data_IF_226472418546
#
_entry.id   IF_226472418546
#
_cell.length_a   1.000
_cell.length_b   1.000
_cell.length_c   1.000
_cell.angle_alpha   90.00
_cell.angle_beta   90.00
_cell.angle_gamma   90.00
#
_symmetry.space_group_name_H-M   'P 1'
#
loop_
_entity.id
_entity.type
_entity.pdbx_description
1 polymer ?
#
# COMPACT_ATOMS: atom_id res chain seq x y z
N UNK A 1 -57.35 65.18 -0.57
CA UNK A 1 -58.59 65.91 0.64
C UNK A 1 -58.82 65.03 2.07
N UNK A 2 -58.83 65.32 2.92
CA UNK A 2 -59.02 64.15 4.06
C UNK A 2 -58.40 62.80 4.31
N UNK A 3 -57.32 62.73 5.42
CA UNK A 3 -57.17 62.55 6.42
C UNK A 3 -57.92 60.52 7.16
N UNK A 4 -57.74 59.31 7.74
CA UNK A 4 -56.90 59.99 8.69
C UNK A 4 -56.54 58.45 9.37
N UNK A 5 -55.43 58.67 10.14
CA UNK A 5 -55.16 57.61 11.07
C UNK A 5 -55.22 56.02 10.90
N UNK A 6 -54.46 55.33 11.20
CA UNK A 6 -53.34 54.74 12.29
C UNK A 6 -53.78 53.75 13.54
N UNK A 7 -53.43 52.50 13.74
CA UNK A 7 -52.62 51.74 14.39
C UNK A 7 -53.93 50.61 14.70
N UNK A 8 -53.10 49.19 15.24
CA UNK A 8 -51.58 49.39 15.34
C UNK A 8 -51.33 47.66 15.17
N UNK A 9 -49.76 47.61 14.45
CA UNK A 9 -48.85 46.35 15.30
C UNK A 9 -49.27 44.73 15.10
N UNK A 10 -48.45 43.97 14.80
CA UNK A 10 -46.62 43.91 14.31
C UNK A 10 -46.57 43.47 13.39
N UNK A 11 -45.05 44.00 12.60
CA UNK A 11 -44.28 43.56 11.72
C UNK A 11 -43.34 42.08 12.88
N UNK A 12 -42.83 41.17 12.20
CA UNK A 12 -41.72 41.45 11.16
C UNK A 12 -41.30 40.73 10.04
N UNK A 13 -41.44 40.56 9.00
CA UNK A 13 -40.50 40.45 8.12
C UNK A 13 -39.40 40.40 8.04
N UNK A 14 -38.56 39.58 7.46
CA UNK A 14 -36.93 39.60 6.81
C UNK A 14 -36.31 38.40 6.00
N UNK A 15 -37.09 38.79 4.31
CA UNK A 15 -36.59 38.14 3.30
C UNK A 15 -35.07 38.49 3.79
N UNK A 16 -33.95 37.34 3.25
CA UNK A 16 -33.00 38.03 1.87
C UNK A 16 -32.59 36.55 1.54
N UNK A 17 -32.07 36.65 0.63
CA UNK A 17 -31.86 36.05 -0.66
C UNK A 17 -30.20 35.42 -0.34
N UNK A 18 -29.65 34.66 -0.79
CA UNK A 18 -28.40 34.16 -1.53
C UNK A 18 -27.18 33.19 -1.86
N UNK A 19 -27.28 33.00 -2.97
CA UNK A 19 -26.19 32.22 -3.65
C UNK A 19 -25.82 30.66 -2.62
N UNK A 20 -26.10 29.78 -3.49
CA UNK A 20 -25.56 28.04 -3.12
C UNK A 20 -24.12 28.50 -3.46
N UNK A 21 -23.35 28.33 -2.79
CA UNK A 21 -22.30 27.79 -2.73
C UNK A 21 -22.13 26.42 -2.40
N UNK A 22 -21.01 25.86 -3.20
CA UNK A 22 -20.70 24.18 -3.02
C UNK A 22 -20.00 24.30 -1.31
N UNK A 23 -20.60 23.42 -0.46
CA UNK A 23 -20.12 23.24 0.68
C UNK A 23 -19.32 21.77 0.96
N UNK A 24 -17.94 22.27 0.68
CA UNK A 24 -17.14 20.61 1.21
C UNK A 24 -17.54 19.84 2.39
N UNK A 25 -18.41 19.25 2.56
CA UNK A 25 -18.06 18.07 3.82
C UNK A 25 -16.97 17.77 4.39
N UNK A 26 -16.59 18.72 5.33
CA UNK A 26 -15.69 18.14 5.86
C UNK A 26 -16.66 17.26 7.10
N UNK A 27 -15.40 15.59 6.66
CA UNK A 27 -16.45 14.79 7.55
C UNK A 27 -16.17 14.62 8.77
N UNK A 28 -16.65 15.01 9.62
CA UNK A 28 -16.42 15.07 10.75
C UNK A 28 -16.20 13.64 11.65
N UNK A 29 -14.82 14.01 12.49
CA UNK A 29 -14.79 12.39 13.19
C UNK A 29 -15.55 12.23 13.82
N UNK A 30 -15.80 11.05 13.85
CA UNK A 30 -16.96 10.78 15.07
C UNK A 30 -16.13 9.49 15.55
N UNK A 31 -15.47 10.20 17.13
CA UNK A 31 -14.36 9.70 18.19
C UNK A 31 -15.81 9.36 19.01
N UNK A 32 -16.02 7.69 18.50
CA UNK A 32 -16.78 6.99 19.42
C UNK A 32 -15.48 6.11 20.00
N UNK A 33 -15.49 6.43 21.58
CA UNK A 33 -14.32 6.11 22.36
C UNK A 33 -14.30 4.50 22.22
N UNK A 34 -13.00 4.32 21.96
CA UNK A 34 -12.70 2.54 22.23
C UNK A 34 -11.72 2.35 23.28
N UNK A 35 -12.51 1.80 24.51
CA UNK A 35 -11.60 1.09 25.55
C UNK A 35 -10.61 0.28 24.99
N UNK A 36 -9.24 0.11 25.21
CA UNK A 36 -8.42 0.07 25.48
C UNK A 36 -8.43 -1.78 25.68
N UNK A 37 -8.64 -2.44 24.81
CA UNK A 37 -8.44 -3.82 25.04
C UNK A 37 -7.13 -3.91 24.04
N UNK A 38 -6.16 -4.09 25.04
CA UNK A 38 -5.06 -4.86 24.78
C UNK A 38 -5.69 -6.31 24.12
N UNK A 39 -4.80 -6.55 23.04
CA UNK A 39 -5.43 -8.02 22.89
C UNK A 39 -4.25 -7.95 21.23
N UNK A 40 -2.68 -8.73 22.00
CA UNK A 40 -2.24 -9.60 21.43
C UNK A 40 -3.01 -10.84 20.82
N UNK A 41 -3.53 -10.43 19.91
CA UNK A 41 -4.62 -11.00 18.78
C UNK A 41 -3.65 -11.62 17.38
N UNK A 42 -3.04 -12.69 17.15
CA UNK A 42 -2.42 -12.99 16.33
C UNK A 42 -3.59 -13.08 15.02
N UNK A 43 -3.04 -12.42 13.68
CA UNK A 43 -3.79 -12.60 12.36
C UNK A 43 -4.22 -14.06 11.82
N UNK A 44 -4.23 -14.84 13.12
CA UNK A 44 -4.34 -16.63 12.33
C UNK A 44 -6.04 -16.75 12.16
N UNK A 45 -6.45 -15.80 13.45
CA UNK A 45 -7.88 -15.88 13.48
C UNK A 45 -9.35 -15.62 13.21
N UNK A 46 -9.55 -16.83 11.67
CA UNK A 46 -10.29 -16.22 11.02
C UNK A 46 -11.83 -16.42 11.69
N UNK A 47 -12.23 -15.58 12.44
CA UNK A 47 -13.72 -15.52 13.21
C UNK A 47 -14.80 -15.41 12.30
N UNK A 48 -16.16 -16.27 12.52
CA UNK A 48 -17.30 -16.24 11.43
C UNK A 48 -18.03 -15.02 11.58
N UNK A 49 -18.38 -14.08 10.56
CA UNK A 49 -18.66 -12.60 10.09
C UNK A 49 -20.50 -12.46 11.26
N UNK A 50 -20.20 -11.64 12.23
CA UNK A 50 -21.39 -11.10 12.63
C UNK A 50 -20.78 -9.81 12.80
N UNK A 51 -21.33 -8.63 11.86
CA UNK A 51 -20.19 -7.37 11.21
C UNK A 51 -20.56 -6.26 12.09
N UNK A 52 -20.67 -6.64 13.48
CA UNK A 52 -20.76 -5.22 14.99
C UNK A 52 -19.48 -5.57 15.44
N UNK A 53 -18.35 -6.20 15.77
CA UNK A 53 -17.76 -6.34 16.88
C UNK A 53 -16.62 -6.96 16.43
N UNK A 54 -16.16 -6.74 15.02
CA UNK A 54 -14.75 -6.59 14.74
C UNK A 54 -13.73 -6.20 14.29
N UNK A 55 -12.50 -5.57 15.63
CA UNK A 55 -11.37 -4.94 15.17
C UNK A 55 -10.78 -5.36 13.51
N UNK A 56 -11.07 -4.66 12.74
CA UNK A 56 -10.50 -4.90 11.41
C UNK A 56 -9.06 -4.61 11.73
N UNK A 57 -8.16 -5.60 11.26
CA UNK A 57 -6.03 -4.73 11.52
C UNK A 57 -5.82 -4.54 10.36
N UNK A 58 -5.27 -3.66 10.38
CA UNK A 58 -5.00 -3.06 9.23
C UNK A 58 -3.65 -3.59 8.96
N UNK A 59 -2.98 -4.26 7.71
CA UNK A 59 -1.50 -4.17 7.59
C UNK A 59 -0.34 -4.06 8.07
N UNK A 60 -0.86 -2.38 7.96
CA UNK A 60 0.14 -1.52 9.01
C UNK A 60 0.62 -2.04 10.59
N UNK A 61 -0.02 -2.91 11.56
CA UNK A 61 -0.04 -3.06 12.19
C UNK A 61 1.25 -4.47 12.54
N UNK A 62 0.80 -5.42 11.49
CA UNK A 62 1.91 -6.12 10.98
C UNK A 62 3.20 -5.58 10.62
N UNK A 63 3.19 -4.83 9.60
CA UNK A 63 4.35 -3.92 9.08
C UNK A 63 4.67 -2.83 9.99
N UNK A 64 4.00 -2.20 10.87
CA UNK A 64 4.78 -1.31 11.86
C UNK A 64 5.88 -1.77 12.29
N UNK A 65 6.41 -2.68 12.78
CA UNK A 65 7.44 -3.28 13.46
C UNK A 65 8.51 -3.47 12.05
N UNK A 66 8.04 -3.74 11.19
CA UNK A 66 8.82 -4.00 9.67
C UNK A 66 8.29 -3.10 8.24
N UNK A 67 7.96 -1.96 8.80
CA UNK A 67 7.83 -1.38 7.50
C UNK A 67 8.55 0.22 7.40
N UNK A 68 8.81 0.59 6.29
CA UNK A 68 9.44 1.86 6.22
C UNK A 68 7.81 2.57 6.12
N UNK A 69 8.00 3.89 6.78
CA UNK A 69 7.39 4.87 7.31
C UNK A 69 5.89 5.20 5.41
N UNK A 70 4.56 4.94 5.94
CA UNK A 70 3.96 4.93 4.91
C UNK A 70 2.85 6.41 5.15
N UNK A 71 2.99 7.06 6.18
CA UNK A 71 1.79 8.23 7.08
C UNK A 71 1.33 8.78 6.21
N UNK A 72 2.08 9.34 4.58
CA UNK A 72 1.51 10.02 3.64
C UNK A 72 0.77 9.07 2.66
N UNK A 73 -0.26 10.05 2.18
CA UNK A 73 -0.90 9.01 1.04
C UNK A 73 -0.19 9.10 -0.30
N UNK A 74 0.64 10.21 -0.34
CA UNK A 74 1.38 9.90 -1.76
C UNK A 74 3.44 10.03 -1.26
N UNK A 75 3.97 9.73 -1.93
CA UNK A 75 5.62 10.04 -1.82
C UNK A 75 6.47 11.69 -1.97
N UNK A 76 5.19 12.31 -2.59
CA UNK A 76 5.52 13.69 -2.40
C UNK A 76 5.01 14.20 -1.00
N UNK A 77 4.21 13.88 -0.43
CA UNK A 77 4.13 14.59 1.29
C UNK A 77 5.13 13.88 2.06
N UNK A 78 5.83 12.98 1.94
CA UNK A 78 6.22 12.57 2.93
C UNK A 78 7.70 13.45 2.96
N UNK A 79 8.17 13.36 4.17
CA UNK A 79 9.47 14.06 4.71
C UNK A 79 10.30 13.37 4.10
N UNK A 80 12.03 14.42 4.36
CA UNK A 80 13.42 14.14 3.44
C UNK A 80 13.83 12.77 3.65
N UNK A 81 13.93 12.37 4.96
CA UNK A 81 14.37 10.97 5.46
C UNK A 81 13.16 10.09 4.95
N UNK A 82 12.09 9.75 4.98
CA UNK A 82 11.43 8.99 4.51
C UNK A 82 11.63 9.06 3.15
N UNK A 83 11.65 9.82 2.47
CA UNK A 83 11.70 9.71 0.89
C UNK A 83 13.05 9.34 0.59
N UNK A 84 13.81 9.58 1.42
CA UNK A 84 15.36 8.55 1.25
C UNK A 84 15.45 7.48 1.48
N UNK A 85 14.46 6.73 2.02
CA UNK A 85 14.80 5.34 2.81
C UNK A 85 13.61 4.99 1.51
N UNK A 86 12.68 5.01 0.80
CA UNK A 86 11.87 4.74 0.23
C UNK A 86 12.76 4.75 -1.66
N UNK A 87 13.34 5.59 -1.63
CA UNK A 87 14.61 5.57 -2.26
C UNK A 87 15.53 4.38 -2.45
N UNK A 88 15.87 4.36 -1.51
CA UNK A 88 17.12 3.35 -0.85
C UNK A 88 16.49 1.68 -1.64
N UNK A 89 14.95 2.04 -0.87
CA UNK A 89 14.03 0.44 -1.00
C UNK A 89 13.96 0.00 -2.46
N UNK A 90 13.08 1.25 -3.37
CA UNK A 90 12.99 1.17 -4.53
C UNK A 90 14.10 0.88 -5.24
N UNK A 91 15.48 1.56 -5.00
CA UNK A 91 16.77 0.88 -6.00
C UNK A 91 17.28 -0.21 -5.38
N UNK A 92 16.97 -0.77 -3.59
CA UNK A 92 17.25 -2.61 -3.82
C UNK A 92 16.39 -3.52 -4.26
N UNK A 93 14.68 -2.78 -4.37
CA UNK A 93 13.78 -3.61 -5.50
C UNK A 93 14.11 -4.13 -6.90
N UNK A 94 14.65 -2.83 -6.90
CA UNK A 94 15.04 -3.28 -8.74
C UNK A 94 16.15 -3.67 -8.54
N UNK A 95 17.70 -4.06 -7.72
CA UNK A 95 18.55 -4.50 -8.05
C UNK A 95 17.88 -6.50 -7.91
N UNK A 96 16.81 -6.50 -7.13
CA UNK A 96 16.47 -7.98 -6.86
C UNK A 96 15.43 -8.47 -7.37
N UNK A 97 15.05 -7.12 -9.06
CA UNK A 97 14.10 -7.38 -10.06
C UNK A 97 13.58 -8.84 -10.85
N UNK A 98 14.66 -9.74 -10.39
CA UNK A 98 14.57 -10.87 -11.24
C UNK A 98 14.20 -12.10 -10.80
N UNK A 99 14.36 -11.04 -9.32
CA UNK A 99 13.58 -12.52 -8.55
C UNK A 99 11.83 -11.80 -8.20
N UNK A 100 11.41 -10.95 -8.23
CA UNK A 100 10.49 -10.55 -8.88
C UNK A 100 9.55 -11.18 -9.28
N UNK A 101 8.17 -11.86 -8.80
CA UNK A 101 7.37 -12.78 -8.96
C UNK A 101 5.75 -12.35 -9.45
N UNK A 102 5.64 -11.16 -9.24
CA UNK A 102 4.42 -10.39 -9.59
C UNK A 102 4.52 -9.80 -10.44
N UNK A 103 3.62 -9.58 -11.57
CA UNK A 103 4.21 -8.52 -12.67
C UNK A 103 3.40 -7.16 -12.20
N UNK A 104 2.80 -7.27 -10.99
CA UNK A 104 2.14 -6.34 -10.60
C UNK A 104 3.49 -5.07 -10.41
N UNK A 105 4.76 -6.04 -9.84
CA UNK A 105 5.78 -4.84 -8.76
C UNK A 105 6.76 -5.26 -10.18
N UNK A 106 7.18 -6.31 -10.70
CA UNK A 106 8.12 -6.33 -11.94
C UNK A 106 7.57 -5.08 -12.63
N UNK A 107 7.09 -4.58 -13.44
CA UNK A 107 6.23 -4.05 -14.50
C UNK A 107 6.80 -2.59 -13.55
N UNK A 108 7.24 -2.04 -12.55
CA UNK A 108 7.24 -1.13 -12.15
C UNK A 108 9.14 -0.94 -12.34
N UNK A 109 9.78 -1.52 -12.72
CA UNK A 109 11.64 -1.62 -13.04
C UNK A 109 12.05 -2.17 -14.26
N UNK A 110 11.40 -1.19 -15.33
CA UNK A 110 12.30 -1.91 -16.72
C UNK A 110 13.24 -1.46 -16.58
N UNK A 111 14.15 -2.57 -18.00
CA UNK A 111 15.25 -2.66 -17.53
C UNK A 111 16.08 -1.41 -17.43
N UNK A 112 16.12 -0.53 -18.49
CA UNK A 112 16.62 0.81 -18.83
C UNK A 112 16.22 1.65 -17.46
N UNK A 113 15.12 1.36 -16.51
CA UNK A 113 15.32 2.76 -15.57
C UNK A 113 16.39 3.18 -14.49
N UNK A 114 17.67 2.11 -14.79
CA UNK A 114 18.86 2.61 -13.99
C UNK A 114 20.30 2.24 -15.22
N UNK A 115 20.71 3.07 -16.03
CA UNK A 115 21.60 2.83 -17.25
C UNK A 115 22.90 1.69 -17.03
N UNK A 116 23.26 2.51 -15.49
CA UNK A 116 24.37 1.94 -14.97
C UNK A 116 24.20 -0.07 -14.21
N UNK A 117 23.83 0.64 -13.49
CA UNK A 117 23.11 -0.97 -12.67
C UNK A 117 22.38 -2.18 -13.49
N UNK A 118 22.07 -1.62 -14.82
CA UNK A 118 21.46 -2.56 -15.75
C UNK A 118 22.99 -3.45 -16.32
N UNK A 119 24.03 -2.82 -16.14
CA UNK A 119 24.94 -3.57 -16.87
C UNK A 119 25.75 -4.87 -16.59
N UNK A 120 25.21 -5.50 -15.10
CA UNK A 120 25.67 -6.42 -14.32
C UNK A 120 24.55 -7.51 -14.48
N UNK A 121 25.34 -8.45 -14.12
CA UNK A 121 24.73 -10.05 -14.51
C UNK A 121 23.88 -10.06 -13.09
N UNK A 122 23.05 -10.87 -13.18
CA UNK A 122 22.10 -11.45 -11.86
C UNK A 122 22.73 -12.02 -10.75
N UNK A 123 24.07 -12.42 -10.70
CA UNK A 123 24.75 -13.16 -9.47
C UNK A 123 25.36 -11.39 -8.91
N UNK A 124 25.74 -10.64 -9.55
CA UNK A 124 26.63 -8.94 -9.15
C UNK A 124 25.26 -8.37 -8.01
N UNK A 125 24.24 -8.99 -7.68
CA UNK A 125 23.43 -8.13 -7.18
C UNK A 125 23.44 -7.18 -6.01
N UNK A 126 24.85 -7.48 -5.47
CA UNK A 126 25.38 -6.46 -4.46
C UNK A 126 26.42 -4.69 -5.08
N UNK A 127 26.52 -5.51 -6.38
CA UNK A 127 26.70 -4.36 -7.38
C UNK A 127 25.94 -3.32 -7.95
N UNK A 128 25.10 -4.36 -8.28
CA UNK A 128 23.61 -3.65 -8.93
C UNK A 128 23.03 -2.74 -7.75
N UNK A 129 22.65 -3.18 -6.52
CA UNK A 129 22.32 -2.17 -5.90
C UNK A 129 22.61 -0.88 -5.06
N UNK A 130 24.64 -1.06 -5.43
CA UNK A 130 24.98 0.04 -5.42
C UNK A 130 25.12 0.96 -6.12
N UNK A 131 24.79 0.52 -7.25
CA UNK A 131 24.78 1.24 -8.87
C UNK A 131 23.05 1.97 -8.08
N UNK A 132 22.44 1.05 -8.40
CA UNK A 132 20.89 1.97 -8.54
C UNK A 132 20.53 2.52 -6.85
N UNK A 133 21.20 2.55 -5.92
CA UNK A 133 20.86 3.54 -4.59
C UNK A 133 21.26 4.91 -5.41
N UNK A 134 22.78 4.94 -6.11
CA UNK A 134 23.26 6.14 -6.49
C UNK A 134 22.37 6.46 -7.95
N UNK A 135 22.15 6.15 -8.65
CA UNK A 135 21.53 6.36 -9.52
C UNK A 135 20.17 7.15 -9.45
N UNK A 136 19.63 6.35 -8.51
CA UNK A 136 18.22 7.00 -7.84
C UNK A 136 18.02 8.44 -7.14
N UNK A 137 19.36 8.57 -6.48
CA UNK A 137 19.46 9.83 -5.92
C UNK A 137 19.91 10.80 -7.05
N UNK A 138 20.32 10.51 -8.03
CA UNK A 138 20.70 11.26 -9.39
C UNK A 138 19.76 11.85 -10.18
N UNK A 139 19.21 10.62 -10.67
CA UNK A 139 18.14 10.81 -11.36
C UNK A 139 16.41 10.90 -10.78
N UNK A 140 16.61 11.70 -9.36
CA UNK A 140 15.45 11.64 -8.35
C UNK A 140 14.30 12.58 -9.04
N UNK A 141 15.01 13.71 -10.58
CA UNK A 141 14.03 14.32 -10.75
C UNK A 141 13.61 13.72 -12.09
N UNK A 142 14.17 12.84 -12.36
CA UNK A 142 13.73 12.47 -13.94
C UNK A 142 12.42 11.84 -13.62
N UNK A 143 11.48 12.38 -14.76
CA UNK A 143 10.12 12.35 -14.81
C UNK A 143 9.77 10.45 -14.76
N UNK A 144 10.70 9.64 -15.51
CA UNK A 144 10.22 8.12 -15.86
C UNK A 144 10.52 7.74 -14.29
N UNK A 145 11.98 8.41 -13.85
CA UNK A 145 12.39 7.19 -12.48
C UNK A 145 11.08 7.97 -11.31
N UNK A 146 11.26 9.20 -11.26
CA UNK A 146 10.03 9.57 -10.38
C UNK A 146 8.64 8.97 -10.44
N UNK A 147 7.74 8.72 -11.04
CA UNK A 147 7.20 8.32 -11.68
C UNK A 147 6.67 6.88 -11.10
N UNK A 148 7.74 5.83 -11.56
CA UNK A 148 7.54 4.51 -11.35
C UNK A 148 8.07 4.68 -9.46
N UNK A 149 8.55 5.31 -8.73
CA UNK A 149 9.21 5.64 -7.42
C UNK A 149 8.03 6.16 -7.11
N UNK A 150 7.02 6.91 -7.61
CA UNK A 150 5.77 7.19 -7.12
C UNK A 150 4.42 6.15 -7.09
N UNK A 151 4.50 5.13 -8.35
CA UNK A 151 3.50 3.88 -8.20
C UNK A 151 4.16 2.68 -7.37
N UNK A 152 5.48 2.95 -7.29
CA UNK A 152 5.92 1.65 -6.14
C UNK A 152 5.63 2.10 -4.77
N UNK A 153 5.88 3.55 -4.66
CA UNK A 153 5.65 4.19 -3.32
C UNK A 153 4.16 3.34 -2.45
N UNK A 154 2.97 3.90 -3.79
CA UNK A 154 1.81 4.16 -4.18
C UNK A 154 0.89 2.80 -3.57
N UNK A 155 1.43 1.41 -3.78
CA UNK A 155 1.28 0.15 -3.92
C UNK A 155 1.37 -0.38 -2.40
N UNK A 156 2.81 -0.10 -1.78
CA UNK A 156 3.62 -0.18 -1.08
C UNK A 156 2.16 0.43 0.36
N UNK A 157 1.75 1.82 -0.04
CA UNK A 157 1.02 2.78 0.67
C UNK A 157 -0.68 2.06 0.29
N UNK A 158 -0.85 1.47 -0.50
CA UNK A 158 -2.26 0.77 -0.30
C UNK A 158 -2.20 -0.59 0.56
N UNK A 159 -1.24 -1.48 0.54
CA UNK A 159 -1.19 -2.31 0.96
C UNK A 159 -1.00 -2.42 2.56
N UNK A 160 -0.09 -1.18 2.55
CA UNK A 160 -0.33 -1.26 4.35
C UNK A 160 -1.77 -1.07 4.92
N UNK A 161 -2.44 -0.95 3.89
CA UNK A 161 -3.80 -0.44 3.91
C UNK A 161 -4.72 -1.76 4.60
N UNK A 162 -4.63 -2.69 3.61
CA UNK A 162 -5.62 -3.64 3.56
C UNK A 162 -5.87 -4.11 5.15
N UNK A 163 -6.80 -4.76 4.86
CA UNK A 163 -7.31 -5.01 6.33
C UNK A 163 -7.97 -6.42 5.93
N UNK A 164 -7.46 -7.79 7.35
CA UNK A 164 -7.95 -9.04 7.68
C UNK A 164 -8.75 -8.60 8.32
N UNK A 165 -10.15 -9.91 8.43
CA UNK A 165 -10.87 -10.16 9.51
C UNK A 165 -12.18 -9.84 9.36
N UNK A 166 -12.04 -8.84 8.28
CA UNK A 166 -13.29 -8.04 8.00
C UNK A 166 -13.64 -8.66 6.36
N UNK A 167 -14.66 -9.24 5.94
CA UNK A 167 -14.76 -9.20 4.39
C UNK A 167 -15.26 -8.45 3.85
N UNK A 168 -16.53 -7.76 4.29
CA UNK A 168 -17.15 -6.85 4.15
C UNK A 168 -16.61 -5.51 3.79
N UNK A 169 -15.12 -4.88 4.36
CA UNK A 169 -14.42 -3.81 4.65
C UNK A 169 -13.95 -3.74 3.06
N UNK A 170 -14.12 -2.40 2.43
CA UNK A 170 -13.75 -2.30 1.21
C UNK A 170 -11.94 -2.62 0.74
N UNK A 171 -11.29 -2.60 1.90
CA UNK A 171 -9.53 -3.14 2.07
C UNK A 171 -9.57 -4.50 2.74
N UNK A 172 -10.65 -5.23 2.57
CA UNK A 172 -10.56 -6.72 2.58
C UNK A 172 -9.64 -6.82 1.65
N UNK A 173 -8.32 -7.79 1.63
CA UNK A 173 -7.00 -7.94 1.71
C UNK A 173 -7.18 -8.52 0.34
N UNK A 174 -7.81 -9.75 0.28
CA UNK A 174 -8.12 -10.21 -1.43
C UNK A 174 -8.45 -9.54 -2.19
N UNK A 175 -9.58 -9.23 -2.05
CA UNK A 175 -10.52 -8.15 -2.83
C UNK A 175 -9.69 -6.85 -3.08
N UNK A 176 -9.01 -6.21 -2.18
CA UNK A 176 -8.32 -4.80 -2.66
C UNK A 176 -7.35 -5.39 -3.43
N UNK A 177 -6.32 -6.45 -3.30
CA UNK A 177 -5.04 -7.17 -4.11
C UNK A 177 -5.69 -7.36 -5.33
N UNK A 178 -6.73 -7.26 -5.77
CA UNK A 178 -7.31 -7.68 -7.07
C UNK A 178 -7.17 -6.60 -8.02
N UNK A 179 -7.42 -5.26 -7.36
CA UNK A 179 -6.99 -4.25 -8.07
C UNK A 179 -5.61 -4.33 -8.74
N UNK A 180 -4.69 -5.19 -8.12
CA UNK A 180 -3.46 -4.73 -8.82
C UNK A 180 -2.93 -6.29 -9.53
N UNK A 181 -3.87 -7.13 -9.85
CA UNK A 181 -4.06 -8.01 -10.38
C UNK A 181 -5.01 -8.80 -11.24
N UNK A 182 -4.61 -9.31 -12.75
CA UNK A 182 -5.96 -9.74 -13.61
C UNK A 182 -6.98 -10.61 -12.91
N UNK A 183 -8.13 -10.30 -13.19
CA UNK A 183 -8.67 -11.05 -12.66
C UNK A 183 -9.89 -12.13 -13.04
N UNK A 184 -9.31 -12.40 -14.54
CA UNK A 184 -9.62 -13.23 -15.21
C UNK A 184 -9.05 -14.19 -15.60
N UNK A 185 -8.42 -14.93 -14.87
CA UNK A 185 -7.02 -16.21 -14.68
C UNK A 185 -7.30 -17.15 -13.95
N UNK A 186 -7.15 -18.47 -14.43
CA UNK A 186 -7.24 -19.50 -14.09
C UNK A 186 -6.30 -19.58 -12.41
N UNK A 187 -5.09 -18.48 -12.82
CA UNK A 187 -4.25 -18.39 -11.57
C UNK A 187 -4.57 -17.66 -10.63
N UNK A 188 -5.18 -17.20 -10.45
CA UNK A 188 -5.84 -16.10 -9.50
C UNK A 188 -4.89 -16.38 -8.57
N UNK A 189 -5.32 -17.38 -7.55
CA UNK A 189 -4.93 -17.38 -6.37
C UNK A 189 -3.23 -17.37 -6.52
N UNK A 190 -2.82 -18.43 -7.21
CA UNK A 190 -0.95 -18.02 -7.51
C UNK A 190 -0.57 -16.87 -7.81
N UNK A 191 -1.61 -15.89 -8.67
CA UNK A 191 -0.91 -14.15 -8.56
C UNK A 191 -1.39 -13.81 -7.04
N UNK A 192 -2.11 -13.91 -6.62
CA UNK A 192 -2.42 -13.71 -5.10
C UNK A 192 -1.11 -13.69 -3.83
N UNK A 193 -0.56 -15.31 -3.87
CA UNK A 193 0.18 -15.45 -3.27
C UNK A 193 1.54 -14.65 -4.15
N UNK A 194 2.06 -14.57 -5.12
CA UNK A 194 3.23 -14.30 -5.60
C UNK A 194 3.06 -12.42 -5.38
N UNK A 195 1.66 -11.70 -5.89
CA UNK A 195 1.61 -9.95 -5.32
C UNK A 195 2.40 -10.01 -3.89
N UNK A 196 1.21 -11.05 -2.77
CA UNK A 196 1.47 -10.84 -1.53
C UNK A 196 3.05 -11.17 -1.16
N UNK A 197 4.16 -11.93 -1.61
CA UNK A 197 5.27 -12.13 -1.37
C UNK A 197 5.77 -10.69 -1.94
N UNK A 198 5.75 -10.39 -3.64
CA UNK A 198 6.80 -9.41 -3.76
C UNK A 198 5.92 -8.20 -2.84
N UNK A 199 4.99 -7.58 -2.51
CA UNK A 199 4.71 -6.86 -1.39
C UNK A 199 5.42 -7.04 -0.48
N UNK A 200 5.52 -8.12 0.05
CA UNK A 200 6.04 -7.81 1.38
C UNK A 200 8.01 -7.70 1.62
N UNK A 201 8.27 -8.19 0.17
CA UNK A 201 10.07 -8.29 -0.10
C UNK A 201 10.02 -6.80 -0.36
N UNK A 202 9.09 -6.35 -0.95
CA UNK A 202 9.10 -4.40 -1.30
C UNK A 202 8.93 -3.70 -0.30
N UNK A 203 8.21 -3.76 0.29
CA UNK A 203 7.21 -2.96 1.00
C UNK A 203 7.54 -3.25 2.44
N UNK A 204 8.20 -4.39 3.35
CA UNK A 204 8.88 -4.12 4.61
C UNK A 204 10.23 -3.53 5.13
N UNK A 205 10.80 -3.69 5.65
CA UNK A 205 11.96 -3.04 6.11
C UNK A 205 12.76 -4.24 5.72
N UNK A 206 12.49 -5.51 6.32
CA UNK A 206 13.93 -6.73 6.37
C UNK A 206 13.89 -7.15 5.01
N UNK A 207 12.43 -7.05 4.16
CA UNK A 207 12.71 -7.51 2.70
C UNK A 207 13.01 -8.85 1.95
N UNK A 208 12.78 -9.74 2.55
CA UNK A 208 13.10 -10.84 2.43
C UNK A 208 12.00 -11.91 2.52
N UNK A 209 12.09 -12.84 1.61
CA UNK A 209 10.55 -13.88 1.54
C UNK A 209 11.55 -15.47 1.99
N UNK A 210 12.37 -15.20 2.61
CA UNK A 210 13.45 -16.84 2.85
C UNK A 210 12.40 -16.92 4.30
N UNK A 211 12.66 -18.46 4.79
CA UNK A 211 12.14 -19.04 5.89
C UNK A 211 12.27 -18.21 7.10
N UNK A 212 11.67 -17.97 8.06
CA UNK A 212 11.39 -17.53 9.23
C UNK A 212 11.71 -15.71 9.04
N UNK A 213 11.73 -15.13 8.18
CA UNK A 213 11.38 -13.80 7.78
C UNK A 213 9.81 -13.44 7.38
N UNK A 214 9.16 -13.78 7.03
CA UNK A 214 7.48 -13.31 6.61
C UNK A 214 7.14 -13.49 8.51
N UNK A 215 6.65 -12.34 8.30
CA UNK A 215 5.12 -12.76 9.65
C UNK A 215 4.46 -13.79 9.72
N UNK A 216 4.32 -14.28 10.13
CA UNK A 216 3.05 -15.50 10.45
C UNK A 216 1.82 -14.95 10.17
N UNK A 217 1.50 -13.40 10.26
CA UNK A 217 0.40 -13.11 10.51
C UNK A 217 0.09 -12.18 9.15
N UNK A 218 1.15 -12.60 7.53
CA UNK A 218 1.34 -11.77 6.62
C UNK A 218 -0.19 -12.64 5.96
N UNK A 219 -0.32 -12.47 4.50
CA UNK A 219 -1.17 -13.18 4.05
C UNK A 219 -0.38 -14.24 3.17
N UNK A 220 -0.83 -15.28 3.30
CA UNK A 220 0.02 -16.54 2.43
C UNK A 220 1.26 -16.72 3.15
N UNK A 221 1.70 -16.34 4.35
CA UNK A 221 2.66 -16.37 4.45
C UNK A 221 3.71 -18.10 4.24
N UNK A 222 2.78 -18.85 5.04
CA UNK A 222 3.18 -20.33 4.98
C UNK A 222 3.49 -21.11 3.37
N UNK A 223 2.30 -20.56 2.60
CA UNK A 223 2.63 -20.59 1.02
C UNK A 223 4.02 -20.33 0.54
N UNK A 224 4.45 -19.07 0.80
CA UNK A 224 5.47 -18.57 0.46
C UNK A 224 6.48 -18.68 0.67
N UNK A 225 6.80 -19.39 1.88
CA UNK A 225 7.84 -19.66 2.70
C UNK A 225 7.96 -20.97 2.30
N UNK A 226 7.08 -21.65 1.81
CA UNK A 226 7.15 -23.25 1.49
C UNK A 226 7.72 -23.50 -0.43
N UNK A 227 7.56 -22.44 -0.85
CA UNK A 227 7.78 -22.07 -1.97
C UNK A 227 9.11 -21.45 -1.98
N UNK A 228 9.79 -20.02 -1.46
CA UNK A 228 10.98 -20.08 -1.44
C UNK A 228 12.27 -20.50 -1.02
N UNK A 229 11.88 -21.62 -0.11
CA UNK A 229 12.74 -22.79 0.28
C UNK A 229 13.67 -23.39 -0.79
N UNK A 230 14.93 -23.88 -0.48
CA UNK A 230 15.10 -24.82 -1.29
C UNK A 230 14.68 -25.98 -1.54
N UNK A 231 14.46 -26.49 -3.02
CA UNK A 231 13.48 -27.25 -3.79
C UNK A 231 11.96 -26.93 -3.74
N UNK A 232 12.11 -25.80 -3.35
CA UNK A 232 9.85 -25.10 -3.61
C UNK A 232 9.78 -24.90 -4.60
N UNK A 233 8.94 -24.55 -4.99
CA UNK A 233 8.17 -24.62 -6.41
C UNK A 233 8.70 -22.90 -6.98
N UNK A 234 8.77 -22.37 -6.33
CA UNK A 234 8.97 -21.02 -6.85
C UNK A 234 11.04 -21.09 -6.58
N UNK A 235 11.66 -21.69 -6.03
CA UNK A 235 13.17 -21.97 -6.16
C UNK A 235 13.94 -22.27 -7.59
N UNK A 236 13.19 -23.11 -8.16
CA UNK A 236 13.60 -23.75 -9.35
C UNK A 236 12.83 -23.12 -10.86
N UNK A 237 11.62 -22.20 -10.06
CA UNK A 237 11.27 -21.54 -11.09
C UNK A 237 12.37 -20.22 -11.79
N UNK A 238 13.16 -20.53 -12.14
CA UNK A 238 13.48 -19.48 -13.34
C UNK A 238 13.12 -18.28 -13.98
N UNK A 239 11.72 -18.09 -13.63
CA UNK A 239 11.16 -17.56 -15.04
C UNK A 239 10.16 -16.88 -14.62
N UNK A 240 9.80 -15.80 -14.97
CA UNK A 240 8.94 -14.70 -15.09
C UNK A 240 7.66 -14.22 -14.53
N UNK A 241 7.70 -13.22 -13.91
CA UNK A 241 6.32 -13.06 -13.40
C UNK A 241 4.58 -13.07 -14.03
N UNK A 242 4.63 -14.00 -13.34
CA UNK A 242 2.57 -14.84 -13.95
C UNK A 242 1.70 -13.12 -13.35
#
# INVERSE_FOLDING_TARGET
MLELLLRDLMSITSTQAGVGAATIIASSAITYGIKSASTEKTFTSESHDYGWNKIGYSLKNILATNLISTDASNYELLGKEAKKEWRKRFAGTYAYKSKLRSASFYSLFPEDLFPEAKEHKIDAVGIRKEKAEKEVEQLKENEKVKDKLKKFYGICWKVSRFVKGKKSDSNYYETAALNFISNSDTQLEEKLKRFFRDAWVSCSENGSAMVGKIDKNWPYWNEIENNEKWGGGWYEERDKPI
#
